data_IF_351473201472
#
_entry.id   IF_351473201472
#
_cell.length_a   1.000
_cell.length_b   1.000
_cell.length_c   1.000
_cell.angle_alpha   90.00
_cell.angle_beta   90.00
_cell.angle_gamma   90.00
#
_symmetry.space_group_name_H-M   'P 1'
#
loop_
_entity.id
_entity.type
_entity.pdbx_description
1 polymer ?
#
# COMPACT_ATOMS: atom_id res chain seq x y z
N UNK A 1 38.52 42.54 16.62
CA UNK A 1 39.09 41.96 17.44
C UNK A 1 39.26 40.75 16.50
N UNK A 2 40.30 40.29 16.14
CA UNK A 2 40.92 39.53 14.64
C UNK A 2 41.32 38.14 15.96
N UNK A 3 40.94 37.36 15.29
CA UNK A 3 41.33 35.64 15.79
C UNK A 3 42.06 34.72 14.64
N UNK A 4 43.26 34.24 14.84
CA UNK A 4 44.21 33.87 13.87
C UNK A 4 44.02 32.35 14.10
N UNK A 5 44.27 31.49 12.51
CA UNK A 5 44.68 30.40 12.45
C UNK A 5 45.13 29.37 13.61
N UNK A 6 44.30 28.06 13.76
CA UNK A 6 45.41 26.45 14.16
C UNK A 6 44.74 26.11 13.16
N UNK A 7 45.30 25.32 12.47
CA UNK A 7 45.17 23.91 11.01
C UNK A 7 46.35 22.67 11.46
N UNK A 8 46.00 22.08 10.90
CA UNK A 8 46.93 20.31 10.77
C UNK A 8 46.43 19.52 11.88
N UNK A 9 46.98 17.81 10.91
CA UNK A 9 47.12 17.48 9.87
C UNK A 9 46.59 16.03 9.54
N UNK A 10 46.91 16.44 7.99
CA UNK A 10 46.40 15.02 7.29
C UNK A 10 47.99 14.02 7.80
N UNK A 11 47.84 12.16 8.10
CA UNK A 11 48.39 11.55 8.20
C UNK A 11 47.82 10.54 8.43
N UNK A 12 47.17 9.91 7.52
CA UNK A 12 48.28 8.11 6.80
C UNK A 12 47.96 7.22 7.92
N UNK A 13 47.06 6.14 7.38
CA UNK A 13 47.18 5.00 7.04
C UNK A 13 48.05 3.92 8.31
N UNK A 14 46.93 2.62 8.81
CA UNK A 14 47.43 1.09 8.76
C UNK A 14 46.39 0.34 9.10
N UNK A 15 45.91 -0.81 8.17
CA UNK A 15 45.02 -2.07 8.94
C UNK A 15 44.58 -2.09 9.79
N UNK A 16 43.36 -2.43 9.49
CA UNK A 16 42.54 -3.85 10.23
C UNK A 16 42.21 -4.72 8.76
N UNK A 17 43.17 -5.16 7.97
CA UNK A 17 42.29 -6.68 7.10
C UNK A 17 42.10 -7.82 7.90
N UNK A 18 41.12 -7.62 8.70
CA UNK A 18 40.51 -9.10 9.44
C UNK A 18 39.39 -9.39 7.97
N UNK A 19 39.94 -10.78 7.91
CA UNK A 19 38.90 -11.05 6.18
C UNK A 19 37.60 -11.63 6.37
N UNK A 20 36.70 -10.62 6.28
CA UNK A 20 35.19 -10.80 5.66
C UNK A 20 35.36 -11.29 4.71
N UNK A 21 35.56 -12.41 3.75
CA UNK A 21 35.18 -13.05 2.47
C UNK A 21 34.47 -11.84 1.46
N UNK A 22 35.01 -11.55 0.64
CA UNK A 22 34.10 -10.54 -0.39
C UNK A 22 32.80 -11.56 -0.56
N UNK A 23 31.90 -11.74 -0.27
CA UNK A 23 30.52 -12.00 -0.34
C UNK A 23 30.49 -10.84 -1.56
N UNK A 24 30.58 -11.40 -2.68
CA UNK A 24 29.59 -10.43 -3.83
C UNK A 24 28.73 -9.94 -3.84
N UNK A 25 28.85 -8.65 -4.02
CA UNK A 25 27.34 -8.20 -3.86
C UNK A 25 26.39 -8.75 -3.68
N UNK A 26 25.37 -9.46 -4.00
CA UNK A 26 24.52 -9.71 -4.95
C UNK A 26 23.93 -9.33 -6.20
N UNK A 27 24.25 -9.60 -6.88
CA UNK A 27 23.77 -8.56 -8.53
C UNK A 27 22.38 -9.73 -8.19
N UNK A 28 21.28 -8.49 -7.94
CA UNK A 28 20.27 -9.08 -8.53
C UNK A 28 20.06 -9.83 -9.56
N UNK A 29 19.29 -11.07 -9.66
CA UNK A 29 19.39 -11.96 -10.61
C UNK A 29 18.68 -10.93 -12.09
N UNK A 30 19.64 -11.77 -12.98
CA UNK A 30 19.21 -11.01 -14.81
C UNK A 30 17.77 -11.02 -14.75
N UNK A 31 17.09 -10.26 -14.90
CA UNK A 31 15.77 -10.44 -15.49
C UNK A 31 14.73 -9.74 -15.11
N UNK A 32 14.76 -9.10 -14.15
CA UNK A 32 13.63 -7.70 -13.59
C UNK A 32 13.59 -6.97 -14.58
N UNK A 33 12.53 -7.16 -15.01
CA UNK A 33 11.28 -6.63 -16.09
C UNK A 33 10.69 -5.19 -15.36
N UNK A 34 10.97 -4.22 -15.35
CA UNK A 34 10.11 -3.40 -15.12
C UNK A 34 8.92 -3.09 -15.81
N UNK A 35 7.73 -3.29 -15.09
CA UNK A 35 6.44 -3.79 -15.69
C UNK A 35 6.81 -2.70 -17.11
N UNK A 36 6.58 -3.60 -18.64
CA UNK A 36 5.65 -2.34 -19.38
C UNK A 36 4.20 -1.72 -19.24
N UNK A 37 3.57 -2.17 -18.40
CA UNK A 37 1.89 -1.22 -18.51
C UNK A 37 1.82 -1.02 -17.10
N UNK A 38 1.15 0.20 -17.25
CA UNK A 38 0.22 0.26 -15.72
C UNK A 38 -0.63 -0.83 -15.10
N UNK A 39 -0.75 -1.79 -15.79
CA UNK A 39 -2.09 -2.92 -15.36
C UNK A 39 -0.62 -4.27 -14.20
N UNK A 40 0.59 -3.90 -14.30
CA UNK A 40 1.38 -4.90 -14.16
C UNK A 40 0.99 -5.03 -12.36
N UNK A 41 -0.11 -5.65 -12.19
CA UNK A 41 -0.58 -6.06 -10.62
C UNK A 41 0.08 -7.96 -10.44
N UNK A 42 0.42 -8.47 -9.87
CA UNK A 42 -0.05 -9.35 -9.44
C UNK A 42 -1.31 -10.40 -9.80
N UNK A 43 -1.69 -10.43 -10.61
CA UNK A 43 -2.82 -10.66 -10.30
C UNK A 43 -3.25 -12.38 -9.41
N UNK A 44 -3.70 -11.58 -8.12
CA UNK A 44 -3.91 -12.61 -7.21
C UNK A 44 -5.48 -12.92 -7.66
N UNK A 45 -5.84 -14.05 -7.62
CA UNK A 45 -7.44 -14.44 -7.83
C UNK A 45 -8.24 -13.55 -8.54
N UNK A 46 -7.85 -12.75 -9.39
CA UNK A 46 -8.69 -12.11 -9.79
C UNK A 46 -8.78 -10.54 -9.74
N UNK A 47 -8.07 -10.03 -8.05
CA UNK A 47 -7.88 -8.63 -7.66
C UNK A 47 -6.65 -7.87 -8.07
N UNK A 48 -6.40 -7.41 -7.93
CA UNK A 48 -5.64 -6.32 -8.25
C UNK A 48 -4.70 -5.97 -7.37
N UNK A 49 -3.63 -6.83 -7.06
CA UNK A 49 -2.74 -6.65 -5.88
C UNK A 49 -1.29 -6.34 -6.19
N UNK A 50 -0.68 -5.27 -5.69
CA UNK A 50 0.28 -4.82 -5.75
C UNK A 50 1.70 -5.64 -4.98
N UNK A 51 2.44 -6.34 -5.51
CA UNK A 51 2.88 -7.28 -4.41
C UNK A 51 2.83 -8.80 -4.74
N UNK A 52 3.79 -8.99 -3.66
CA UNK A 52 3.13 -10.80 -3.22
C UNK A 52 3.57 -10.64 -1.95
N UNK A 53 2.43 -11.36 -0.96
CA UNK A 53 2.51 -11.85 0.23
C UNK A 53 3.35 -13.07 0.13
N UNK A 54 4.37 -12.84 1.37
CA UNK A 54 5.25 -13.88 1.91
C UNK A 54 4.81 -14.84 3.17
N UNK A 55 4.99 -15.98 3.23
CA UNK A 55 4.02 -16.29 4.36
C UNK A 55 5.56 -16.18 5.77
N UNK A 56 4.94 -15.86 6.34
CA UNK A 56 6.12 -15.92 8.00
C UNK A 56 4.86 -16.64 9.45
N UNK A 57 6.04 -17.09 10.40
CA UNK A 57 5.13 -16.64 11.24
C UNK A 57 5.18 -15.36 12.06
N UNK A 58 4.29 -15.24 13.58
CA UNK A 58 4.49 -14.42 14.32
C UNK A 58 5.10 -14.31 15.26
N UNK A 59 5.75 -13.04 14.74
CA UNK A 59 7.49 -12.91 15.77
C UNK A 59 8.53 -13.25 15.01
N UNK A 60 8.56 -13.80 13.83
CA UNK A 60 9.44 -14.33 13.18
C UNK A 60 9.81 -13.18 12.66
N UNK A 61 11.81 -13.10 12.53
CA UNK A 61 12.71 -12.15 12.06
C UNK A 61 12.42 -12.32 10.42
N UNK A 62 12.02 -10.84 9.78
CA UNK A 62 11.85 -11.02 8.34
C UNK A 62 13.64 -10.28 8.32
N UNK A 63 14.48 -10.93 7.12
CA UNK A 63 15.56 -10.56 6.94
C UNK A 63 15.63 -10.35 5.55
N UNK A 64 16.89 -9.58 5.12
CA UNK A 64 17.07 -9.44 3.35
C UNK A 64 18.55 -9.66 3.31
N UNK A 65 18.92 -9.87 1.97
CA UNK A 65 20.15 -11.01 1.57
C UNK A 65 21.06 -9.71 0.67
N UNK A 66 20.36 -8.07 1.27
CA UNK A 66 21.32 -7.13 0.63
C UNK A 66 21.54 -6.11 1.47
N UNK A 67 22.53 -5.41 1.61
CA UNK A 67 22.96 -4.10 2.03
C UNK A 67 21.56 -2.94 1.61
N UNK A 68 21.15 -2.00 2.73
CA UNK A 68 19.75 -1.20 2.69
C UNK A 68 20.30 -0.27 3.69
N UNK A 69 19.15 0.71 3.26
CA UNK A 69 18.64 2.04 4.20
C UNK A 69 17.37 1.97 4.26
N UNK A 70 16.74 2.37 5.40
CA UNK A 70 15.44 2.61 5.71
C UNK A 70 15.15 3.92 5.45
N UNK A 71 14.50 3.87 4.04
CA UNK A 71 14.06 5.46 3.83
C UNK A 71 13.07 6.03 4.31
N UNK A 72 11.92 5.17 4.47
CA UNK A 72 10.70 5.24 5.32
C UNK A 72 10.25 4.40 6.03
N UNK A 73 9.01 4.99 7.06
CA UNK A 73 8.29 3.89 7.60
C UNK A 73 7.17 3.37 7.61
N UNK A 74 6.21 2.99 7.53
CA UNK A 74 4.69 2.80 6.37
C UNK A 74 3.98 2.60 7.78
N UNK A 75 2.96 3.14 8.42
CA UNK A 75 1.66 3.25 9.76
C UNK A 75 0.61 2.94 8.44
N UNK A 76 0.35 2.19 9.11
CA UNK A 76 -1.59 1.82 8.59
C UNK A 76 -2.40 2.81 9.24
N UNK A 77 -3.15 3.90 8.60
CA UNK A 77 -3.86 5.57 9.54
C UNK A 77 -4.76 4.88 10.19
N UNK A 78 -5.37 2.92 9.43
CA UNK A 78 -6.98 2.50 10.45
C UNK A 78 -6.00 1.52 11.52
N UNK A 79 -4.98 1.51 11.81
CA UNK A 79 -4.29 0.15 12.85
C UNK A 79 -3.40 0.90 13.32
N UNK A 80 -2.56 1.70 13.05
CA UNK A 80 -1.47 2.43 13.58
C UNK A 80 -0.56 1.77 12.97
N UNK A 81 0.40 1.09 14.21
CA UNK A 81 1.07 0.16 14.15
C UNK A 81 1.41 -1.24 14.04
N UNK A 82 -0.16 -1.90 13.87
CA UNK A 82 -0.49 -3.04 13.81
C UNK A 82 -0.12 -3.61 12.42
N UNK A 83 -0.06 -3.09 11.57
CA UNK A 83 0.10 -3.30 10.36
C UNK A 83 0.81 -2.65 9.78
N UNK A 84 1.75 -2.15 10.17
CA UNK A 84 3.02 -1.07 10.03
C UNK A 84 4.21 -1.47 8.83
N UNK A 85 5.10 -0.92 8.64
CA UNK A 85 6.36 -1.36 7.95
C UNK A 85 7.38 -0.01 7.28
N UNK A 86 7.98 -0.81 6.58
CA UNK A 86 9.33 -0.05 6.02
C UNK A 86 9.58 0.34 4.50
N UNK A 87 10.07 1.23 3.96
CA UNK A 87 10.27 1.36 2.59
C UNK A 87 11.91 1.28 2.73
N UNK A 88 12.97 0.38 2.09
CA UNK A 88 14.27 1.01 2.16
C UNK A 88 14.67 0.89 0.30
N UNK A 89 15.87 1.71 0.82
CA UNK A 89 16.25 1.41 -0.61
C UNK A 89 17.25 0.66 -0.74
N UNK A 90 17.97 -0.23 -1.56
CA UNK A 90 19.14 -0.88 -2.05
C UNK A 90 20.64 0.05 -2.15
N UNK A 91 21.73 -0.30 -1.02
CA UNK A 91 22.86 0.15 -1.47
C UNK A 91 23.26 0.04 -2.78
N UNK A 92 24.59 1.15 -3.26
CA UNK A 92 24.84 0.94 -4.56
C UNK A 92 25.56 -0.89 -4.32
N UNK A 93 25.79 -0.89 -6.07
CA UNK A 93 25.27 -0.13 -7.13
C UNK A 93 23.45 -0.16 -7.12
N UNK A 94 22.95 -0.80 -6.14
CA UNK A 94 21.15 -0.86 -6.85
C UNK A 94 20.24 -0.39 -5.95
N UNK A 95 20.78 1.25 -5.90
CA UNK A 95 20.27 2.33 -5.43
C UNK A 95 18.64 2.45 -6.30
N UNK A 96 18.96 1.96 -7.53
CA UNK A 96 17.21 2.24 -8.49
C UNK A 96 16.14 1.31 -7.54
N UNK A 97 16.64 0.42 -6.57
CA UNK A 97 15.55 -0.64 -6.10
C UNK A 97 15.47 -0.38 -5.31
N UNK A 98 14.20 0.11 -4.52
CA UNK A 98 13.35 0.07 -3.78
C UNK A 98 11.93 -1.22 -3.43
N UNK A 99 12.63 -1.18 -1.67
CA UNK A 99 11.04 -2.43 -1.15
C UNK A 99 10.74 -2.14 -0.44
N UNK A 100 9.18 -1.99 -0.63
CA UNK A 100 7.80 -1.91 0.68
C UNK A 100 7.95 -3.12 1.39
N UNK A 101 8.26 -3.37 2.51
CA UNK A 101 7.24 -4.07 3.63
C UNK A 101 6.49 -3.90 4.22
N UNK A 102 5.05 -4.17 4.45
CA UNK A 102 3.94 -4.38 5.27
C UNK A 102 4.02 -5.82 6.14
N UNK A 103 2.82 -5.76 7.30
CA UNK A 103 2.97 -6.37 8.23
C UNK A 103 4.32 -6.97 8.96
N UNK A 104 5.05 -5.75 9.38
CA UNK A 104 6.17 -6.45 10.49
C UNK A 104 6.09 -4.93 11.23
N UNK A 105 6.98 -5.38 12.23
CA UNK A 105 7.44 -4.05 13.43
C UNK A 105 8.84 -3.96 12.78
N UNK A 106 9.55 -2.69 12.53
CA UNK A 106 10.52 -1.93 12.70
C UNK A 106 10.60 -1.54 13.52
N UNK A 107 12.02 -1.82 13.52
CA UNK A 107 12.88 -1.41 15.03
C UNK A 107 13.79 -0.71 14.35
N UNK A 108 13.71 -0.02 13.27
CA UNK A 108 14.69 0.77 13.00
C UNK A 108 14.30 1.76 12.68
N UNK A 109 15.48 3.09 12.69
CA UNK A 109 14.52 4.76 12.26
C UNK A 109 14.96 4.78 10.85
N UNK A 110 14.59 5.48 10.28
CA UNK A 110 15.02 6.51 8.90
C UNK A 110 16.29 6.36 8.86
N UNK A 111 16.85 6.44 8.02
CA UNK A 111 18.68 6.62 7.40
C UNK A 111 19.33 5.57 8.09
N UNK A 112 18.63 4.70 8.94
CA UNK A 112 19.59 3.50 9.23
C UNK A 112 19.85 2.76 8.22
N UNK A 113 21.10 2.20 7.95
CA UNK A 113 22.01 1.57 6.74
C UNK A 113 21.72 0.06 7.56
N UNK A 114 21.61 -1.16 6.90
CA UNK A 114 21.66 -2.29 7.63
C UNK A 114 22.38 -2.88 6.59
N UNK A 115 23.04 -3.97 7.13
CA UNK A 115 24.00 -5.05 5.96
C UNK A 115 22.95 -6.36 5.87
N UNK A 116 23.58 -6.63 4.45
CA UNK A 116 23.53 -8.16 4.41
C UNK A 116 22.67 -9.26 5.08
N UNK A 117 21.76 -9.61 5.56
CA UNK A 117 21.58 -10.80 6.30
C UNK A 117 20.97 -10.08 8.03
N UNK A 118 20.49 -8.45 7.93
CA UNK A 118 20.12 -7.76 8.83
C UNK A 118 18.65 -8.01 9.19
N UNK A 119 17.84 -8.15 10.23
CA UNK A 119 16.55 -8.25 10.39
C UNK A 119 15.95 -6.84 10.39
N UNK A 120 15.86 -6.58 9.43
CA UNK A 120 14.26 -5.69 8.93
C UNK A 120 13.01 -5.05 9.95
N UNK A 121 13.03 -6.48 10.38
CA UNK A 121 11.30 -6.43 11.23
C UNK A 121 11.24 -7.39 11.86
N UNK A 122 10.04 -7.48 12.65
CA UNK A 122 9.53 -9.22 13.40
C UNK A 122 7.92 -8.60 12.72
N UNK A 123 7.47 -9.92 12.18
CA UNK A 123 6.01 -10.00 11.70
C UNK A 123 5.09 -9.93 12.46
N UNK A 124 4.06 -9.22 12.43
CA UNK A 124 3.13 -8.81 13.23
C UNK A 124 2.03 -10.25 13.09
N UNK A 125 0.97 -9.99 14.33
CA UNK A 125 -0.23 -11.03 14.54
C UNK A 125 -1.47 -9.87 13.75
N UNK A 126 -1.79 -9.94 12.45
CA UNK A 126 -2.83 -9.72 11.53
C UNK A 126 -4.17 -9.87 12.64
N UNK A 127 -3.95 -11.12 13.15
CA UNK A 127 -5.43 -11.57 13.43
C UNK A 127 -6.25 -11.10 14.47
N UNK A 128 -5.32 -9.74 15.57
CA UNK A 128 -6.04 -9.17 16.44
C UNK A 128 -7.35 -7.82 15.52
N UNK A 129 -6.47 -7.85 14.17
CA UNK A 129 -7.58 -7.02 13.38
C UNK A 129 -8.11 -7.84 11.85
N UNK A 130 -7.83 -8.95 11.82
CA UNK A 130 -8.47 -9.69 10.82
C UNK A 130 -7.84 -10.65 11.34
N UNK A 131 -8.87 -11.46 11.55
CA UNK A 131 -8.58 -13.14 12.53
C UNK A 131 -8.67 -13.99 11.83
N UNK A 132 -9.21 -14.23 10.30
CA UNK A 132 -8.38 -14.72 9.16
C UNK A 132 -7.59 -14.91 8.21
N UNK A 133 -6.96 -13.56 8.90
CA UNK A 133 -5.65 -13.43 7.63
C UNK A 133 -4.82 -14.18 7.92
N UNK A 134 -3.74 -14.53 7.53
CA UNK A 134 -2.72 -15.47 8.50
C UNK A 134 -1.57 -14.46 7.69
N UNK A 135 -0.59 -15.26 8.99
CA UNK A 135 0.36 -13.91 8.99
C UNK A 135 0.98 -14.37 7.89
N UNK A 136 1.71 -12.68 7.68
CA UNK A 136 2.48 -12.95 6.39
C UNK A 136 3.02 -11.79 6.00
N UNK A 137 4.09 -11.71 5.05
CA UNK A 137 4.91 -9.61 4.80
C UNK A 137 4.37 -9.82 3.59
N UNK A 138 3.58 -8.57 3.24
CA UNK A 138 3.41 -8.24 2.15
C UNK A 138 4.76 -7.67 1.66
N UNK A 139 5.07 -8.10 -0.22
CA UNK A 139 6.35 -7.23 -0.65
C UNK A 139 5.58 -6.41 -1.83
N UNK A 140 6.36 -5.30 -1.66
CA UNK A 140 6.23 -4.46 -3.02
C UNK A 140 7.79 -4.46 -3.91
N UNK A 141 8.33 -4.44 -5.15
CA UNK A 141 9.50 -4.21 -5.32
C UNK A 141 8.89 -3.08 -6.38
N UNK A 142 9.79 -1.57 -6.80
CA UNK A 142 10.09 -0.72 -7.23
C UNK A 142 11.48 -0.78 -8.24
N UNK A 143 11.33 -0.65 -9.16
CA UNK A 143 12.96 0.05 -9.89
C UNK A 143 12.76 1.13 -10.88
N UNK A 144 13.41 1.72 -10.21
CA UNK A 144 13.39 3.08 -10.56
C UNK A 144 11.87 3.95 -10.79
N UNK A 145 11.52 3.87 -9.09
CA UNK A 145 10.16 3.97 -9.03
C UNK A 145 8.81 3.49 -9.39
N UNK A 146 9.28 2.74 -10.62
CA UNK A 146 8.06 1.82 -11.39
C UNK A 146 8.00 0.60 -10.58
N UNK A 147 6.64 0.68 -10.28
CA UNK A 147 6.61 -1.29 -9.53
C UNK A 147 6.68 -2.16 -10.06
N UNK A 148 7.25 -3.27 -9.90
CA UNK A 148 8.03 -4.12 -9.78
C UNK A 148 7.21 -5.75 -10.18
N UNK A 149 7.01 -6.84 -11.15
CA UNK A 149 6.79 -7.76 -9.93
C UNK A 149 7.81 -8.98 -9.35
N UNK A 150 7.67 -8.82 -8.02
CA UNK A 150 8.67 -9.23 -7.24
C UNK A 150 8.28 -10.87 -7.49
N UNK A 151 7.56 -11.80 -7.55
CA UNK A 151 7.54 -12.97 -7.69
C UNK A 151 8.61 -13.94 -8.61
N UNK A 152 9.33 -13.48 -9.27
CA UNK A 152 9.76 -14.21 -9.79
C UNK A 152 11.49 -14.28 -9.13
N UNK A 153 11.29 -13.21 -8.00
CA UNK A 153 12.10 -13.03 -7.48
C UNK A 153 12.12 -13.91 -5.95
N UNK A 154 10.83 -14.05 -5.38
CA UNK A 154 10.66 -14.21 -4.15
C UNK A 154 11.39 -15.60 -3.82
N UNK A 155 12.50 -16.95 -4.71
CA UNK A 155 12.80 -17.76 -4.19
C UNK A 155 14.08 -17.06 -3.88
N UNK A 156 14.63 -16.05 -4.61
CA UNK A 156 15.87 -15.12 -4.16
C UNK A 156 15.83 -14.43 -3.30
N UNK A 157 15.16 -13.69 -2.94
CA UNK A 157 14.74 -12.97 -1.53
C UNK A 157 14.45 -13.48 -0.55
N UNK A 158 13.45 -14.58 -0.34
CA UNK A 158 13.38 -15.29 0.60
C UNK A 158 13.01 -17.09 0.41
N UNK A 159 14.44 -17.52 0.23
CA UNK A 159 14.28 -19.13 0.01
C UNK A 159 13.68 -19.98 0.87
N UNK A 160 12.90 -20.53 -0.28
CA UNK A 160 12.10 -22.01 0.93
C UNK A 160 10.96 -21.31 1.70
N UNK A 161 10.38 -20.32 0.90
CA UNK A 161 9.16 -19.49 1.03
C UNK A 161 7.96 -19.72 0.62
N UNK A 162 6.77 -20.09 0.90
CA UNK A 162 5.99 -19.81 -0.01
C UNK A 162 5.21 -18.27 -0.03
N UNK A 163 5.25 -18.51 -1.28
CA UNK A 163 3.98 -16.76 -1.59
C UNK A 163 3.15 -17.47 -1.76
N UNK A 164 1.93 -16.81 -1.09
CA UNK A 164 0.65 -17.21 -0.53
C UNK A 164 0.08 -15.88 -0.50
N UNK A 165 -1.32 -15.87 -0.85
CA UNK A 165 -2.02 -15.40 -1.30
C UNK A 165 -2.74 -15.38 0.64
N UNK A 166 -2.72 -14.46 1.90
CA UNK A 166 -3.08 -14.78 2.70
C UNK A 166 -4.35 -14.20 2.83
N UNK A 167 -5.16 -13.46 2.12
CA UNK A 167 -6.36 -13.50 1.81
C UNK A 167 -7.30 -14.45 0.90
N UNK A 168 -6.75 -15.13 0.75
CA UNK A 168 -7.57 -16.48 0.01
C UNK A 168 -8.37 -17.00 1.32
N UNK A 169 -7.95 -17.31 2.19
CA UNK A 169 -9.09 -17.13 3.75
C UNK A 169 -10.24 -16.55 3.68
N UNK A 170 -9.62 -15.32 3.23
CA UNK A 170 -10.56 -14.05 3.52
C UNK A 170 -11.79 -13.91 2.18
N UNK A 171 -11.10 -13.92 1.14
CA UNK A 171 -11.63 -13.93 -0.31
C UNK A 171 -12.57 -15.52 -0.44
N UNK A 172 -12.27 -16.54 -0.55
CA UNK A 172 -12.79 -17.51 -0.23
C UNK A 172 -13.97 -17.77 0.54
N UNK A 173 -14.27 -16.89 1.87
CA UNK A 173 -15.19 -16.87 2.44
C UNK A 173 -16.06 -16.20 1.77
N UNK A 174 -17.18 -16.75 1.54
CA UNK A 174 -18.59 -16.53 1.23
C UNK A 174 -18.55 -15.96 2.13
N UNK A 175 -18.60 -15.23 3.45
CA UNK A 175 -19.44 -16.00 4.94
C UNK A 175 -18.48 -14.55 6.02
N UNK A 176 -18.25 -13.87 5.11
CA UNK A 176 -18.31 -12.19 6.03
C UNK A 176 -19.70 -11.46 6.15
N UNK A 177 -20.55 -10.93 6.96
CA UNK A 177 -22.01 -10.01 6.92
C UNK A 177 -21.62 -9.02 5.61
N UNK A 178 -20.21 -8.71 5.83
CA UNK A 178 -20.21 -7.08 4.87
C UNK A 178 -19.81 -7.63 3.65
N UNK A 179 -19.17 -8.65 3.12
CA UNK A 179 -18.79 -8.98 1.68
C UNK A 179 -20.43 -9.30 1.49
N UNK A 180 -21.10 -10.20 2.23
CA UNK A 180 -22.42 -10.51 1.67
C UNK A 180 -23.23 -9.17 1.36
N UNK A 181 -23.06 -8.26 2.59
CA UNK A 181 -23.80 -7.19 2.27
C UNK A 181 -23.53 -6.12 1.41
N UNK A 182 -22.30 -6.24 0.92
CA UNK A 182 -21.30 -5.61 -0.69
C UNK A 182 -21.99 -6.22 -1.67
N UNK A 183 -21.79 -7.71 -1.84
CA UNK A 183 -22.38 -8.00 -3.11
C UNK A 183 -24.11 -7.96 -2.83
N UNK A 184 -24.68 -8.35 -2.06
CA UNK A 184 -26.46 -7.68 -2.26
C UNK A 184 -26.65 -6.28 -2.32
N UNK A 185 -25.65 -4.94 -1.69
CA UNK A 185 -25.88 -3.51 -2.06
C UNK A 185 -25.27 -3.67 -3.71
N UNK A 186 -24.72 -4.05 -4.40
CA UNK A 186 -24.64 -3.96 -5.29
C UNK A 186 -25.85 -4.33 -6.29
N UNK A 187 -25.97 -5.67 -5.94
CA UNK A 187 -27.52 -6.17 -6.92
C UNK A 187 -28.29 -5.47 -6.49
N UNK A 188 -28.54 -4.84 -5.35
CA UNK A 188 -30.07 -3.85 -4.80
C UNK A 188 -30.03 -2.89 -6.01
N UNK A 189 -28.72 -2.32 -6.20
CA UNK A 189 -28.00 -0.79 -6.56
C UNK A 189 -28.13 -1.14 -8.11
N UNK A 190 -27.48 -2.01 -8.68
CA UNK A 190 -27.78 -2.28 -10.35
C UNK A 190 -29.56 -2.24 -10.36
N UNK A 191 -30.12 -2.96 -9.97
CA UNK A 191 -31.74 -3.21 -10.19
C UNK A 191 -32.42 -2.04 -9.57
N UNK A 192 -32.01 -0.90 -9.23
CA UNK A 192 -32.37 0.41 -8.86
C UNK A 192 -33.03 -0.11 -7.93
N UNK A 193 -32.90 -0.81 -6.67
CA UNK A 193 -33.42 -0.80 -5.56
C UNK A 193 -32.51 -0.02 -4.40
N UNK A 194 -32.46 1.08 -4.46
CA UNK A 194 -31.58 2.10 -3.82
C UNK A 194 -31.87 2.04 -2.07
N UNK A 195 -33.18 2.03 -1.99
CA UNK A 195 -33.67 2.06 -0.12
C UNK A 195 -33.09 0.55 0.40
N UNK A 196 -33.16 -0.32 -0.29
CA UNK A 196 -32.25 -1.89 0.08
C UNK A 196 -31.06 -1.47 0.00
N UNK A 197 -30.22 -0.84 -0.97
CA UNK A 197 -29.05 -0.77 -1.43
C UNK A 197 -28.28 -0.35 0.06
N UNK A 198 -28.45 1.05 0.85
CA UNK A 198 -28.34 2.16 1.59
C UNK A 198 -27.83 0.90 2.98
N UNK A 199 -28.81 0.00 3.89
CA UNK A 199 -28.18 -0.44 4.58
C UNK A 199 -27.44 -1.61 4.55
N UNK A 200 -26.61 -2.08 3.18
CA UNK A 200 -26.19 -3.25 2.56
C UNK A 200 -24.96 -2.43 2.58
N UNK A 201 -25.05 -1.25 1.96
CA UNK A 201 -23.80 -0.23 1.89
C UNK A 201 -22.96 0.34 3.75
N UNK A 202 -23.83 0.39 3.91
CA UNK A 202 -23.54 0.97 5.59
C UNK A 202 -23.07 0.04 5.91
N UNK A 203 -23.95 -1.47 6.26
CA UNK A 203 -22.51 -2.90 6.68
C UNK A 203 -21.94 -2.91 6.20
N UNK A 204 -21.31 -3.16 4.88
CA UNK A 204 -20.16 -3.26 3.61
C UNK A 204 -19.33 -2.31 4.29
N UNK A 205 -19.37 -0.97 4.39
CA UNK A 205 -18.30 0.07 4.77
C UNK A 205 -17.73 -0.38 6.36
N UNK A 206 -18.07 -1.38 7.03
CA UNK A 206 -17.38 -1.46 8.18
C UNK A 206 -16.48 -2.79 8.16
N UNK A 207 -16.33 -3.58 6.80
CA UNK A 207 -14.95 -3.95 6.40
C UNK A 207 -13.80 -3.81 5.35
N UNK A 208 -14.10 -2.50 5.20
CA UNK A 208 -13.68 -2.22 4.12
C UNK A 208 -12.41 -0.85 3.99
N UNK A 209 -11.07 -1.75 4.48
CA UNK A 209 -9.77 -0.83 4.62
C UNK A 209 -10.18 0.33 3.49
N UNK A 210 -9.57 0.97 4.06
CA UNK A 210 -9.50 2.22 2.51
C UNK A 210 -8.86 2.43 1.51
N UNK A 211 -7.90 1.35 1.23
CA UNK A 211 -7.49 1.16 0.31
C UNK A 211 -7.92 0.56 -0.94
N UNK A 212 -9.04 -0.64 -0.67
CA UNK A 212 -9.34 -0.79 -2.10
C UNK A 212 -11.04 -0.77 -2.22
N UNK A 213 -11.61 -1.24 -1.99
CA UNK A 213 -12.90 -1.02 -1.56
C UNK A 213 -13.73 0.63 -1.33
N UNK A 214 -13.33 1.45 -1.14
CA UNK A 214 -13.79 2.69 -0.72
C UNK A 214 -13.88 3.70 -2.04
N UNK A 215 -13.43 3.58 -3.10
CA UNK A 215 -13.58 3.95 -4.12
C UNK A 215 -14.83 3.94 -4.94
N UNK A 216 -15.51 2.56 -5.27
CA UNK A 216 -16.54 2.38 -5.74
C UNK A 216 -17.72 2.55 -4.87
N UNK A 217 -17.98 2.00 -3.70
CA UNK A 217 -18.83 1.99 -2.71
C UNK A 217 -19.15 3.33 -2.53
N UNK A 218 -18.34 4.41 -2.08
CA UNK A 218 -18.91 5.58 -1.94
C UNK A 218 -19.60 6.90 -2.73
N UNK A 219 -19.31 6.25 -3.91
CA UNK A 219 -20.04 6.95 -4.75
C UNK A 219 -21.33 6.01 -5.24
N UNK A 220 -21.77 4.97 -5.43
CA UNK A 220 -22.42 4.26 -5.35
C UNK A 220 -23.94 4.40 -4.10
N UNK A 221 -23.03 4.40 -2.72
CA UNK A 221 -23.92 4.47 -1.55
C UNK A 221 -24.50 6.31 -1.47
N UNK A 222 -23.98 7.12 -1.97
CA UNK A 222 -23.97 8.62 -2.03
C UNK A 222 -24.84 8.71 -3.14
N UNK A 223 -25.03 7.95 -3.67
CA UNK A 223 -25.78 7.76 -5.51
C UNK A 223 -27.32 7.26 -4.71
N UNK A 224 -27.14 6.07 -4.02
CA UNK A 224 -28.43 5.93 -3.10
C UNK A 224 -29.03 6.36 -2.47
N UNK A 225 -28.50 7.30 -1.41
CA UNK A 225 -29.69 8.14 -0.56
C UNK A 225 -29.80 9.33 -1.68
N UNK A 226 -29.11 10.10 -2.83
CA UNK A 226 -29.77 10.73 -3.72
C UNK A 226 -31.25 10.30 -4.38
N UNK A 227 -30.74 9.03 -4.71
CA UNK A 227 -32.25 8.72 -5.45
C UNK A 227 -33.40 8.04 -4.17
N UNK A 228 -33.57 8.50 -3.10
CA UNK A 228 -34.16 8.15 -2.07
C UNK A 228 -34.88 9.85 -1.26
N UNK A 229 -34.03 10.54 -2.36
CA UNK A 229 -34.52 12.02 -1.93
C UNK A 229 -33.64 12.40 -0.19
N UNK A 230 -32.49 11.36 0.04
CA UNK A 230 -32.16 12.03 1.29
C UNK A 230 -30.99 12.73 1.02
N UNK A 231 -30.57 14.23 0.11
CA UNK A 231 -29.66 14.73 -0.68
C UNK A 231 -28.75 15.45 0.67
N UNK A 232 -29.21 15.32 1.59
CA UNK A 232 -27.95 15.88 2.61
C UNK A 232 -26.97 14.85 3.22
N UNK A 233 -27.33 13.67 3.17
CA UNK A 233 -26.75 12.36 3.48
C UNK A 233 -25.66 11.90 2.35
N UNK A 234 -25.98 11.99 0.86
CA UNK A 234 -25.38 12.38 -0.37
C UNK A 234 -24.24 13.06 -0.50
N UNK A 235 -24.83 14.25 -0.53
CA UNK A 235 -23.66 15.41 -0.08
C UNK A 235 -22.69 15.26 0.82
N UNK A 236 -22.56 15.10 2.11
CA UNK A 236 -21.85 14.27 3.15
C UNK A 236 -20.89 13.34 2.36
N UNK A 237 -21.84 12.03 2.02
CA UNK A 237 -20.27 11.33 1.65
C UNK A 237 -19.56 11.64 0.32
N UNK A 238 -20.34 12.60 -0.47
CA UNK A 238 -19.89 12.80 -1.79
C UNK A 238 -18.62 13.75 -1.50
N UNK A 239 -18.77 14.83 -0.80
CA UNK A 239 -17.62 15.53 0.13
C UNK A 239 -16.63 14.63 0.60
N UNK A 240 -16.84 13.57 1.37
CA UNK A 240 -15.80 12.95 2.08
C UNK A 240 -14.98 12.14 1.08
N UNK A 241 -15.66 11.67 -0.44
CA UNK A 241 -14.94 11.06 -1.21
C UNK A 241 -14.03 11.92 -2.23
N UNK A 242 -14.90 13.29 -2.23
CA UNK A 242 -13.67 14.11 -3.44
C UNK A 242 -12.73 14.52 -2.44
N UNK A 243 -13.23 14.67 -1.36
CA UNK A 243 -11.57 14.97 -0.10
C UNK A 243 -10.23 14.04 -0.30
N UNK A 244 -10.96 12.96 0.05
CA UNK A 244 -9.97 11.54 -0.51
C UNK A 244 -9.30 11.70 -1.30
N UNK A 245 -10.10 12.00 -2.72
CA UNK A 245 -9.59 11.89 -3.68
C UNK A 245 -8.93 13.15 -4.36
N UNK A 246 -9.08 14.19 -4.05
CA UNK A 246 -8.15 15.46 -3.73
C UNK A 246 -6.81 15.17 -2.78
N UNK A 247 -6.61 14.31 -1.68
CA UNK A 247 -5.09 13.79 -1.03
C UNK A 247 -4.73 13.14 -2.34
N UNK A 248 -5.24 11.75 -2.73
CA UNK A 248 -4.91 11.46 -3.39
C UNK A 248 -3.93 11.74 -4.72
N UNK A 249 -4.77 12.59 -5.60
CA UNK A 249 -4.21 13.57 -6.58
C UNK A 249 -3.20 14.39 -5.99
N UNK A 250 -3.46 14.99 -4.84
CA UNK A 250 -2.06 15.90 -4.45
C UNK A 250 -0.62 15.26 -3.91
N UNK A 251 -0.94 14.10 -3.88
CA UNK A 251 0.33 12.89 -3.21
C UNK A 251 0.99 12.35 -4.40
N UNK A 252 -0.33 11.78 -5.29
CA UNK A 252 -0.03 11.67 -6.82
C UNK A 252 0.84 12.19 -7.42
N UNK A 253 0.84 13.22 -7.70
CA UNK A 253 1.89 14.71 -8.07
C UNK A 253 2.93 15.48 -7.32
N UNK A 254 3.26 14.69 -6.38
CA UNK A 254 4.33 15.06 -5.67
C UNK A 254 4.34 15.97 -4.75
N UNK A 255 3.18 16.69 -4.76
CA UNK A 255 2.64 18.22 -3.93
C UNK A 255 2.17 17.64 -2.47
N UNK A 256 2.46 16.84 -2.13
CA UNK A 256 2.58 16.35 -0.42
C UNK A 256 3.99 15.78 -0.13
N UNK A 257 4.80 16.39 0.51
CA UNK A 257 6.16 16.59 0.98
C UNK A 257 6.11 14.65 1.23
N UNK A 258 5.16 13.76 1.98
CA UNK A 258 5.26 13.10 3.06
C UNK A 258 5.27 11.28 2.73
N UNK A 259 5.90 10.73 2.79
CA UNK A 259 5.97 9.37 2.45
C UNK A 259 4.81 8.61 3.33
N UNK A 260 4.43 8.94 4.36
CA UNK A 260 3.17 8.66 5.58
C UNK A 260 1.94 8.83 4.55
N UNK A 261 1.85 9.25 3.42
CA UNK A 261 0.51 9.02 2.48
C UNK A 261 1.06 8.19 1.34
N UNK A 262 2.29 7.08 1.85
CA UNK A 262 2.90 6.39 0.42
C UNK A 262 2.12 4.93 0.40
N UNK A 263 1.28 4.72 1.02
CA UNK A 263 0.17 3.53 1.01
C UNK A 263 -0.87 3.82 -0.14
N UNK A 264 -0.96 5.11 0.02
CA UNK A 264 -2.65 5.84 -0.58
C UNK A 264 -2.46 5.66 -2.12
N UNK A 265 -1.46 6.13 -2.82
CA UNK A 265 -1.37 6.43 -4.14
C UNK A 265 -0.20 5.39 -5.20
N UNK A 266 0.43 4.18 -4.33
CA UNK A 266 1.39 3.07 -5.25
C UNK A 266 0.32 2.41 -6.28
N UNK A 267 -1.31 2.45 -5.90
CA UNK A 267 -1.93 1.78 -7.17
C UNK A 267 -3.00 2.49 -7.53
N UNK A 268 -3.22 3.97 -7.48
CA UNK A 268 -3.76 4.45 -8.63
C UNK A 268 -2.89 5.79 -9.84
N UNK A 269 -2.75 5.28 -11.00
CA UNK A 269 -2.43 6.49 -11.35
C UNK A 269 -2.96 7.74 -11.40
N UNK A 270 -2.16 8.97 -11.21
CA UNK A 270 -2.70 10.18 -11.19
C UNK A 270 -3.71 10.62 -12.38
N UNK A 271 -3.86 9.81 -13.40
CA UNK A 271 -4.94 9.96 -14.54
C UNK A 271 -6.13 9.41 -14.14
N UNK A 272 -6.37 8.07 -13.65
CA UNK A 272 -7.73 7.52 -12.74
C UNK A 272 -8.14 8.39 -11.91
N UNK A 273 -6.94 8.57 -10.66
CA UNK A 273 -7.64 9.76 -9.69
C UNK A 273 -8.16 11.05 -10.08
N UNK A 274 -7.48 11.58 -10.94
CA UNK A 274 -7.53 12.57 -11.69
C UNK A 274 -9.61 12.54 -12.52
N UNK A 275 -9.62 11.57 -13.12
CA UNK A 275 -11.19 10.94 -14.02
C UNK A 275 -12.08 11.35 -12.89
N UNK A 276 -11.92 10.69 -11.54
CA UNK A 276 -12.32 10.01 -10.43
C UNK A 276 -13.36 11.16 -9.96
N UNK A 277 -11.95 11.93 -9.62
CA UNK A 277 -11.95 13.15 -8.50
C UNK A 277 -13.19 14.51 -9.34
N UNK A 278 -12.75 14.43 -10.95
CA UNK A 278 -13.90 14.73 -12.09
C UNK A 278 -14.86 14.89 -11.58
N UNK A 279 -15.90 13.57 -11.38
CA UNK A 279 -16.74 12.72 -11.70
C UNK A 279 -17.34 13.02 -10.26
N UNK A 280 -16.47 12.93 -9.22
CA UNK A 280 -17.08 12.85 -7.71
C UNK A 280 -17.11 14.49 -6.90
N UNK A 281 -16.88 15.70 -8.09
CA UNK A 281 -17.49 17.12 -7.91
C UNK A 281 -18.19 17.18 -8.67
N UNK A 282 -18.29 16.72 -10.26
CA UNK A 282 -19.87 16.77 -10.95
C UNK A 282 -21.10 16.07 -10.04
N UNK A 283 -21.07 14.96 -9.30
CA UNK A 283 -21.95 14.27 -8.43
C UNK A 283 -22.15 14.83 -7.24
N UNK A 284 -21.23 16.10 -6.74
CA UNK A 284 -21.03 16.36 -5.47
C UNK A 284 -22.12 18.07 -5.75
N UNK A 285 -22.28 18.70 -6.98
CA UNK A 285 -22.30 19.70 -7.57
C UNK A 285 -24.42 19.27 -7.84
N UNK A 286 -24.42 18.41 -8.44
CA UNK A 286 -25.70 17.59 -8.81
C UNK A 286 -26.34 17.83 -7.51
N UNK A 287 -26.09 16.87 -6.49
CA UNK A 287 -26.58 16.58 -5.33
C UNK A 287 -27.16 17.82 -4.68
N UNK A 288 -25.96 18.95 -4.53
CA UNK A 288 -26.67 19.82 -4.18
C UNK A 288 -27.30 20.68 -4.47
N UNK A 289 -27.93 20.34 -5.76
CA UNK A 289 -28.38 21.13 -7.16
C UNK A 289 -30.02 20.51 -6.88
N UNK A 290 -30.28 19.72 -6.13
CA UNK A 290 -30.94 18.32 -6.03
C UNK A 290 -31.22 17.50 -7.34
N UNK A 291 -30.46 17.61 -8.25
CA UNK A 291 -30.38 17.32 -9.53
C UNK A 291 -29.59 16.04 -9.54
N UNK A 292 -30.35 14.38 -9.64
CA UNK A 292 -29.25 13.49 -9.50
C UNK A 292 -28.13 12.94 -10.76
N UNK A 293 -28.44 13.76 -11.62
CA UNK A 293 -27.78 13.86 -12.83
C UNK A 293 -27.86 12.22 -13.31
N UNK A 294 -27.36 11.77 -14.82
CA UNK A 294 -27.43 10.70 -15.47
C UNK A 294 -26.45 9.77 -14.95
N UNK A 295 -27.25 8.25 -14.06
CA UNK A 295 -26.59 7.26 -13.47
C UNK A 295 -25.06 6.96 -13.44
N UNK A 296 -24.09 6.71 -12.96
CA UNK A 296 -22.75 5.91 -12.46
C UNK A 296 -22.69 4.75 -13.40
#
# INVERSE_FOLDING_TARGET
MRRTLVGLPSALVALVASGAATAKAPQLPPGLQACPTPDCRVIDHGERHTGVDVRFAVGEQVTRNYPAEVIALVRDPLTGDHWGGAVFRLAPPSESFVFRFVGIAVPHAVGTKLEAGAAVGIVQDPKALWPRVLPHVHVEVYLAGVLANPEPYAETLWPGRSIEDPGIEYFRAEDSPAQVAEARAWAAFDAGRFAEAIPLFETARVLIGWETGWQDIIPAHAHSYARTGDFARAVALQERYVAVMELLRDYASHRLPDPELGVIAAVSNVQSVTIRLARGRDNLQAYRNRDPGPGL
#
